data_IF_126454612248
#
_entry.id   IF_126454612248
#
_cell.length_a   1.000
_cell.length_b   1.000
_cell.length_c   1.000
_cell.angle_alpha   90.00
_cell.angle_beta   90.00
_cell.angle_gamma   90.00
#
_symmetry.space_group_name_H-M   'P 1'
#
loop_
_entity.id
_entity.type
_entity.pdbx_description
1 polymer ?
#
# COMPACT_ATOMS: atom_id res chain seq x y z
N UNK A 1 16.72 37.08 -18.11
CA UNK A 1 15.61 36.71 -17.82
C UNK A 1 15.08 35.70 -19.26
N UNK A 2 14.67 36.06 -20.24
CA UNK A 2 13.90 35.08 -21.29
C UNK A 2 14.95 33.46 -21.87
N UNK A 3 16.11 33.82 -21.68
CA UNK A 3 17.23 32.75 -21.26
C UNK A 3 16.89 31.63 -20.57
N UNK A 4 16.88 32.32 -19.81
CA UNK A 4 16.85 30.97 -17.90
C UNK A 4 15.48 30.55 -17.99
N UNK A 5 14.33 31.10 -18.42
CA UNK A 5 12.79 30.82 -18.86
C UNK A 5 13.07 29.53 -19.50
N UNK A 6 13.64 29.57 -20.89
CA UNK A 6 13.63 28.48 -22.20
C UNK A 6 14.49 28.14 -21.31
N UNK A 7 15.72 27.86 -20.80
CA UNK A 7 16.70 26.65 -20.26
C UNK A 7 15.91 26.08 -19.15
N UNK A 8 15.24 26.38 -18.14
CA UNK A 8 14.52 25.72 -17.22
C UNK A 8 13.20 24.71 -17.81
N UNK A 9 12.12 25.57 -18.88
CA UNK A 9 11.28 24.76 -19.58
C UNK A 9 11.76 23.70 -20.53
N UNK A 10 13.18 23.40 -20.76
CA UNK A 10 14.30 22.38 -21.81
C UNK A 10 14.27 21.89 -20.39
N UNK A 11 14.88 21.97 -19.65
CA UNK A 11 15.05 21.02 -18.68
C UNK A 11 13.49 20.09 -17.83
N UNK A 12 12.67 21.00 -17.81
CA UNK A 12 11.33 20.24 -16.88
C UNK A 12 10.57 19.64 -18.09
N UNK A 13 10.61 19.60 -19.73
CA UNK A 13 10.06 19.01 -20.55
C UNK A 13 10.14 17.62 -20.72
N UNK A 14 9.02 16.85 -20.45
CA UNK A 14 9.28 15.24 -20.66
C UNK A 14 9.81 14.78 -21.96
N UNK A 15 9.65 15.80 -22.58
CA UNK A 15 9.88 15.18 -24.61
C UNK A 15 11.17 15.83 -24.75
N UNK A 16 11.58 16.40 -24.44
CA UNK A 16 13.05 16.97 -24.71
C UNK A 16 14.43 15.57 -24.46
N UNK A 17 14.67 15.21 -25.77
CA UNK A 17 15.93 14.23 -25.53
C UNK A 17 17.12 15.07 -24.79
N UNK A 18 17.12 14.31 -23.38
CA UNK A 18 18.46 14.76 -22.55
C UNK A 18 19.58 14.45 -23.21
N UNK A 19 20.82 15.30 -23.22
CA UNK A 19 21.77 14.89 -24.41
C UNK A 19 22.52 13.73 -23.91
N UNK A 20 22.35 12.93 -25.23
CA UNK A 20 22.59 11.54 -24.98
C UNK A 20 23.85 11.14 -24.63
N UNK A 21 24.94 12.05 -23.73
CA UNK A 21 25.46 11.94 -22.81
C UNK A 21 25.73 11.47 -21.04
N UNK A 22 24.58 12.31 -21.02
CA UNK A 22 23.80 12.03 -19.38
C UNK A 22 23.73 10.67 -19.30
N UNK A 23 23.81 9.62 -19.80
CA UNK A 23 23.64 8.21 -20.02
C UNK A 23 24.84 7.13 -19.76
N UNK A 24 25.79 7.88 -19.90
CA UNK A 24 27.18 7.25 -20.15
C UNK A 24 28.38 7.58 -18.95
N UNK A 25 28.07 6.98 -17.65
CA UNK A 25 28.90 6.66 -16.61
C UNK A 25 29.85 6.31 -16.24
N UNK A 26 30.82 6.65 -16.33
CA UNK A 26 32.00 5.70 -15.80
C UNK A 26 31.93 4.30 -14.58
N UNK A 27 30.53 4.47 -14.01
CA UNK A 27 30.38 3.70 -12.91
C UNK A 27 28.70 2.63 -13.44
N UNK A 28 28.77 3.28 -14.61
CA UNK A 28 27.48 2.17 -15.22
C UNK A 28 27.66 1.23 -15.14
N UNK A 29 28.98 0.72 -15.72
CA UNK A 29 28.94 -1.03 -16.12
C UNK A 29 29.40 -1.87 -14.87
N UNK A 30 29.45 -0.76 -13.71
CA UNK A 30 30.32 -1.79 -12.25
C UNK A 30 28.48 -1.67 -11.51
N UNK A 31 27.25 -0.55 -11.87
CA UNK A 31 26.13 -0.69 -11.27
C UNK A 31 25.33 -1.73 -11.84
N UNK A 32 25.70 -2.07 -13.45
CA UNK A 32 24.62 -2.91 -13.70
C UNK A 32 25.56 -4.61 -13.37
N UNK A 33 26.79 -4.77 -13.17
CA UNK A 33 27.26 -6.18 -12.81
C UNK A 33 27.26 -6.47 -11.59
N UNK A 34 26.96 -5.46 -10.65
CA UNK A 34 27.09 -5.80 -9.27
C UNK A 34 25.34 -5.64 -8.60
N UNK A 35 24.48 -4.48 -8.97
CA UNK A 35 23.56 -4.48 -8.76
C UNK A 35 22.34 -4.49 -9.41
N UNK A 36 22.57 -5.30 -11.16
CA UNK A 36 21.82 -5.07 -11.79
C UNK A 36 20.75 -3.95 -11.99
N UNK A 37 21.05 -2.79 -11.77
CA UNK A 37 20.47 -1.71 -12.09
C UNK A 37 21.00 -0.46 -13.20
N UNK A 38 20.14 -0.04 -13.71
CA UNK A 38 20.12 0.56 -15.39
C UNK A 38 19.50 1.82 -14.44
N UNK A 39 20.24 3.07 -14.78
CA UNK A 39 19.77 4.18 -15.01
C UNK A 39 18.56 4.31 -15.60
N UNK A 40 17.10 4.81 -14.98
CA UNK A 40 16.11 5.02 -15.56
C UNK A 40 15.85 6.26 -16.11
N UNK A 41 15.26 6.38 -17.64
CA UNK A 41 14.42 7.02 -18.17
C UNK A 41 14.35 6.75 -19.78
N UNK A 42 14.96 6.53 -20.34
CA UNK A 42 14.81 6.32 -21.77
C UNK A 42 15.21 4.65 -22.68
N UNK A 43 15.19 3.89 -21.77
CA UNK A 43 16.25 2.05 -21.82
C UNK A 43 14.42 1.46 -22.32
N UNK A 44 13.80 1.23 -23.79
CA UNK A 44 13.17 0.46 -23.99
C UNK A 44 12.99 -0.95 -23.04
N UNK A 45 11.67 -1.40 -22.26
CA UNK A 45 11.82 -2.85 -21.75
C UNK A 45 11.88 -3.78 -23.09
N UNK A 46 13.30 -4.65 -22.36
CA UNK A 46 13.58 -5.78 -23.05
C UNK A 46 12.13 -6.67 -23.57
N UNK A 47 12.23 -6.82 -24.79
CA UNK A 47 10.90 -7.56 -25.13
C UNK A 47 11.15 -9.18 -24.81
N UNK A 48 12.62 -9.59 -24.92
CA UNK A 48 12.79 -10.89 -24.34
C UNK A 48 12.54 -11.13 -22.76
N UNK A 49 12.93 -10.49 -21.83
CA UNK A 49 12.68 -9.98 -20.91
C UNK A 49 11.06 -10.43 -20.31
N UNK A 50 10.53 -10.22 -21.08
CA UNK A 50 8.63 -9.44 -21.16
C UNK A 50 8.12 -10.50 -21.11
N UNK A 51 8.60 -11.35 -22.22
CA UNK A 51 8.41 -12.77 -22.51
C UNK A 51 8.74 -13.51 -21.75
N UNK A 52 9.40 -13.08 -20.68
CA UNK A 52 9.97 -14.65 -19.51
C UNK A 52 11.53 -14.70 -19.20
N UNK A 53 12.55 -14.52 -20.21
CA UNK A 53 13.39 -14.36 -20.28
C UNK A 53 14.51 -13.99 -21.04
N UNK A 54 15.76 -13.59 -20.72
CA UNK A 54 16.38 -13.08 -21.55
C UNK A 54 17.67 -13.41 -21.63
N UNK A 55 18.06 -13.79 -22.57
CA UNK A 55 19.35 -15.00 -22.66
C UNK A 55 20.93 -13.98 -22.01
N UNK A 56 20.45 -12.63 -22.51
CA UNK A 56 21.75 -11.43 -21.55
C UNK A 56 21.38 -11.23 -20.49
N UNK A 57 20.70 -11.66 -20.01
CA UNK A 57 20.17 -11.23 -18.21
C UNK A 57 20.42 -10.18 -17.57
N UNK A 58 21.43 -9.94 -16.55
CA UNK A 58 21.70 -8.47 -15.89
C UNK A 58 22.23 -7.74 -16.75
N UNK A 59 22.96 -8.33 -18.02
CA UNK A 59 23.87 -7.27 -18.93
C UNK A 59 23.06 -7.03 -20.19
N UNK A 60 21.69 -7.03 -20.35
CA UNK A 60 20.98 -6.61 -21.04
C UNK A 60 21.03 -5.03 -21.61
N UNK A 61 21.55 -4.68 -22.19
CA UNK A 61 21.22 -3.46 -22.55
C UNK A 61 19.74 -2.18 -22.67
N UNK A 62 18.69 -3.53 -22.70
CA UNK A 62 17.40 -2.80 -22.37
C UNK A 62 17.30 -2.77 -21.33
N UNK A 63 16.27 -2.23 -20.56
CA UNK A 63 15.27 -2.43 -19.19
C UNK A 63 14.45 -3.70 -18.83
N UNK A 64 14.94 -4.63 -18.04
CA UNK A 64 14.12 -5.62 -17.74
C UNK A 64 13.52 -4.70 -16.36
N UNK A 65 12.45 -4.30 -16.31
CA UNK A 65 11.25 -4.25 -15.41
C UNK A 65 11.24 -4.98 -14.59
N UNK A 66 11.89 -5.08 -13.33
CA UNK A 66 11.45 -5.82 -11.79
C UNK A 66 10.43 -5.95 -11.90
N UNK A 67 9.70 -7.06 -12.18
CA UNK A 67 8.44 -7.54 -11.90
C UNK A 67 8.35 -7.75 -10.31
N UNK A 68 7.24 -7.01 -9.97
CA UNK A 68 6.68 -6.93 -8.30
C UNK A 68 6.37 -8.48 -7.84
N UNK A 69 6.52 -9.43 -9.08
CA UNK A 69 6.21 -10.93 -8.76
C UNK A 69 7.62 -11.52 -9.85
N UNK A 70 8.68 -11.64 -9.08
CA UNK A 70 9.45 -12.81 -9.28
C UNK A 70 9.30 -14.31 -8.46
N UNK A 71 8.43 -14.85 -8.86
CA UNK A 71 9.11 -16.46 -7.85
C UNK A 71 10.00 -17.17 -8.42
N UNK A 72 10.93 -17.61 -7.85
CA UNK A 72 11.76 -18.68 -8.12
C UNK A 72 13.50 -18.39 -8.78
N UNK A 73 14.13 -18.65 -7.84
CA UNK A 73 15.58 -19.83 -8.27
C UNK A 73 16.73 -19.10 -9.11
N UNK A 74 17.39 -18.45 -8.99
CA UNK A 74 19.25 -19.03 -9.51
C UNK A 74 19.55 -17.14 -9.58
N UNK A 75 19.98 -16.59 -8.43
CA UNK A 75 21.28 -15.94 -8.45
C UNK A 75 21.77 -15.03 -7.14
N UNK A 76 22.53 -14.95 -6.25
CA UNK A 76 22.70 -14.06 -5.33
C UNK A 76 23.22 -12.76 -6.27
N UNK A 77 22.48 -11.78 -6.22
CA UNK A 77 22.62 -10.30 -6.59
C UNK A 77 21.80 -9.81 -6.13
N UNK A 78 21.79 -8.60 -5.08
CA UNK A 78 21.12 -7.65 -4.41
C UNK A 78 20.28 -7.10 -5.16
N UNK A 79 19.01 -7.48 -5.63
CA UNK A 79 18.34 -6.62 -6.04
C UNK A 79 17.28 -6.47 -4.54
N UNK A 80 17.21 -4.61 -5.08
CA UNK A 80 16.60 -4.42 -3.81
C UNK A 80 14.69 -4.89 -3.87
N UNK A 81 14.34 -5.36 -2.68
CA UNK A 81 13.28 -5.48 -2.23
C UNK A 81 11.67 -6.09 -3.18
N UNK A 82 12.35 -6.96 -4.23
CA UNK A 82 11.14 -8.07 -4.42
C UNK A 82 10.33 -8.99 -2.90
N UNK A 83 10.09 -8.12 -1.82
CA UNK A 83 9.50 -8.76 -0.58
C UNK A 83 8.07 -8.89 -1.32
N UNK A 84 7.21 -10.19 -1.56
CA UNK A 84 5.77 -10.09 -2.20
C UNK A 84 4.70 -9.85 -1.46
N UNK A 85 5.19 -9.10 -0.49
CA UNK A 85 3.75 -8.44 0.48
C UNK A 85 2.83 -7.74 -0.42
N UNK A 86 1.68 -7.62 0.52
CA UNK A 86 0.68 -6.79 -0.29
C UNK A 86 0.59 -5.35 0.13
N UNK A 87 1.43 -4.98 1.39
CA UNK A 87 1.46 -3.84 2.12
C UNK A 87 3.05 -3.26 2.37
N UNK A 88 3.83 -2.74 2.47
CA UNK A 88 4.85 -2.14 2.96
C UNK A 88 5.70 -2.08 4.57
N UNK A 89 6.40 -2.51 4.26
CA UNK A 89 7.20 -3.00 5.59
C UNK A 89 7.26 -1.52 6.56
N UNK A 90 6.76 -1.73 7.80
CA UNK A 90 6.82 -0.58 8.90
C UNK A 90 8.39 -0.03 9.28
N UNK A 91 8.84 -1.65 9.21
CA UNK A 91 10.41 -1.17 9.86
C UNK A 91 11.42 -0.84 8.73
N UNK A 92 11.04 -1.23 7.09
CA UNK A 92 11.94 -1.05 6.42
C UNK A 92 12.04 0.59 6.16
N UNK A 93 10.91 1.13 6.61
CA UNK A 93 10.74 3.05 6.53
C UNK A 93 11.42 2.70 7.31
N UNK A 94 12.12 2.64 8.64
CA UNK A 94 13.08 3.32 9.39
C UNK A 94 14.58 2.93 9.08
N UNK A 95 14.56 1.85 8.26
CA UNK A 95 16.23 0.97 7.85
C UNK A 95 16.53 0.31 8.69
N UNK A 96 15.55 -0.32 10.18
CA UNK A 96 15.80 -1.05 11.15
C UNK A 96 15.10 -2.71 10.63
N UNK A 97 14.64 -2.81 9.85
CA UNK A 97 14.50 -4.22 9.31
C UNK A 97 15.39 -4.97 8.79
N UNK A 98 15.61 -6.43 10.18
CA UNK A 98 16.11 -7.58 10.11
C UNK A 98 15.98 -8.47 9.41
N UNK A 99 14.62 -8.79 8.97
CA UNK A 99 14.33 -9.43 7.55
C UNK A 99 15.16 -9.69 6.18
N UNK A 100 15.45 -8.58 6.08
CA UNK A 100 15.97 -8.05 4.56
C UNK A 100 15.20 -8.85 3.63
N UNK A 101 15.49 -9.56 2.84
CA UNK A 101 15.19 -10.27 1.61
C UNK A 101 14.10 -11.42 1.97
N UNK A 102 13.78 -11.82 3.10
CA UNK A 102 13.10 -12.82 3.49
C UNK A 102 12.01 -11.90 4.60
N UNK A 103 11.44 -10.59 4.64
CA UNK A 103 10.52 -10.26 5.04
C UNK A 103 9.13 -10.66 4.13
N UNK A 104 8.23 -10.59 4.67
CA UNK A 104 6.94 -10.85 4.57
C UNK A 104 6.38 -9.65 3.79
N UNK A 105 6.96 -8.38 4.36
CA UNK A 105 6.49 -6.93 3.99
C UNK A 105 7.11 -6.70 2.76
N UNK A 106 6.45 -5.60 1.64
CA UNK A 106 7.17 -5.11 0.77
C UNK A 106 8.12 -4.30 1.43
N UNK A 107 9.35 -4.26 1.09
CA UNK A 107 10.40 -3.12 1.13
C UNK A 107 10.81 -2.60 0.10
N UNK A 108 9.50 -1.57 -0.13
CA UNK A 108 9.37 -0.41 -1.52
C UNK A 108 8.32 0.90 -0.48
N UNK A 109 9.10 2.06 -1.45
CA UNK A 109 8.67 3.21 -1.18
C UNK A 109 6.97 3.33 -1.61
N UNK A 110 5.98 2.68 -1.34
CA UNK A 110 5.12 3.24 -1.80
C UNK A 110 3.61 3.33 -0.67
N UNK A 111 3.45 5.13 -1.83
CA UNK A 111 2.36 5.37 -0.83
C UNK A 111 1.06 4.69 -0.75
N UNK A 112 0.78 4.00 -1.50
CA UNK A 112 -0.90 3.35 -2.21
C UNK A 112 -0.94 1.88 -1.36
N UNK A 113 0.33 1.26 -0.81
CA UNK A 113 0.59 0.07 -0.86
C UNK A 113 0.93 0.36 1.24
N UNK A 114 0.43 1.71 1.62
CA UNK A 114 0.92 2.08 2.85
C UNK A 114 -0.30 0.80 3.84
N UNK A 115 0.11 0.47 5.50
CA UNK A 115 -0.67 -0.22 6.22
C UNK A 115 -1.50 0.94 6.70
N UNK A 116 -2.96 0.54 7.03
CA UNK A 116 -3.71 2.04 7.72
C UNK A 116 -3.19 2.34 8.96
N UNK A 117 -3.14 3.31 9.06
CA UNK A 117 -3.18 4.37 10.27
C UNK A 117 -3.79 3.26 11.95
N UNK A 118 -3.27 3.03 12.63
CA UNK A 118 -3.78 2.74 13.85
C UNK A 118 -4.45 3.94 15.04
N UNK A 119 -4.39 4.80 14.96
CA UNK A 119 -4.89 6.22 15.43
C UNK A 119 -5.90 6.44 15.08
N UNK A 120 -5.91 6.69 13.73
CA UNK A 120 -7.19 7.33 12.97
C UNK A 120 -8.26 5.72 13.17
N UNK A 121 -7.60 4.66 12.61
CA UNK A 121 -9.13 3.83 12.69
C UNK A 121 -9.08 3.24 14.28
N UNK A 122 -8.52 3.79 15.37
CA UNK A 122 -9.18 3.65 16.71
C UNK A 122 -10.04 5.10 17.21
N UNK A 123 -9.74 6.21 17.06
CA UNK A 123 -10.11 7.36 17.42
C UNK A 123 -10.80 8.18 16.08
N UNK A 124 -11.12 7.80 14.93
CA UNK A 124 -11.00 8.46 13.78
C UNK A 124 -10.25 9.83 13.93
N UNK A 125 -8.79 10.08 14.28
CA UNK A 125 -8.24 11.05 14.36
C UNK A 125 -6.83 10.84 14.73
N UNK A 126 -5.89 10.89 13.48
CA UNK A 126 -4.86 11.46 13.58
C UNK A 126 -3.93 12.54 13.88
N UNK A 127 -3.03 12.59 14.36
CA UNK A 127 -2.19 13.98 15.24
C UNK A 127 -1.36 14.49 13.58
N UNK A 128 -1.20 13.43 13.28
CA UNK A 128 -0.23 13.89 11.91
C UNK A 128 -1.10 14.50 10.72
N UNK A 129 -2.22 14.71 11.13
CA UNK A 129 -3.06 15.07 9.97
C UNK A 129 -3.20 14.19 8.65
N UNK A 130 -3.53 14.90 7.67
CA UNK A 130 -3.42 14.29 6.43
C UNK A 130 -1.93 14.27 5.84
N UNK A 131 -0.82 14.75 6.83
CA UNK A 131 0.52 14.52 6.20
C UNK A 131 0.48 12.74 6.31
N UNK A 132 -0.05 12.47 7.28
CA UNK A 132 0.11 11.02 7.62
C UNK A 132 0.13 9.73 6.83
N UNK A 133 1.65 9.27 7.39
CA UNK A 133 2.36 8.53 5.93
C UNK A 133 1.48 7.64 5.79
N UNK A 134 0.44 6.84 6.71
CA UNK A 134 -0.47 5.61 6.50
C UNK A 134 -1.47 6.08 6.18
N UNK A 135 -2.49 5.03 5.68
CA UNK A 135 -3.69 5.39 5.13
C UNK A 135 -4.69 5.34 5.92
N UNK A 136 -5.37 7.04 5.96
CA UNK A 136 -6.41 6.54 6.52
C UNK A 136 -8.03 6.46 6.00
N UNK A 137 -8.87 4.92 6.73
CA UNK A 137 -9.89 4.48 5.77
C UNK A 137 -11.00 4.79 7.01
N UNK A 138 -11.87 5.56 6.36
CA UNK A 138 -13.41 5.84 7.37
C UNK A 138 -13.83 4.58 7.56
N UNK A 139 -14.68 4.11 8.66
CA UNK A 139 -15.38 3.24 8.92
C UNK A 139 -16.78 2.97 7.99
N UNK A 140 -17.47 4.02 7.47
CA UNK A 140 -18.00 3.88 6.14
C UNK A 140 -17.73 3.33 4.85
N UNK A 141 -16.35 3.58 4.78
CA UNK A 141 -15.76 2.41 3.38
C UNK A 141 -15.35 0.93 4.00
N UNK A 142 -15.11 0.86 4.89
CA UNK A 142 -14.74 -0.59 5.91
C UNK A 142 -15.86 -1.45 5.61
N UNK A 143 -17.58 -0.85 5.68
CA UNK A 143 -18.65 -1.59 5.65
C UNK A 143 -18.68 -2.36 4.27
N UNK A 144 -19.09 -3.91 4.28
CA UNK A 144 -19.50 -4.70 3.14
C UNK A 144 -20.41 -4.29 2.60
N UNK A 145 -20.39 -4.50 1.11
CA UNK A 145 -21.73 -3.95 0.46
C UNK A 145 -22.78 -4.84 0.52
N UNK A 146 -23.99 -4.19 0.30
CA UNK A 146 -25.39 -4.76 0.75
C UNK A 146 -25.61 -5.79 -0.02
N UNK A 147 -25.72 -7.28 0.14
CA UNK A 147 -26.40 -7.94 -0.95
C UNK A 147 -27.95 -7.69 -1.29
N UNK A 148 -28.67 -7.20 -0.84
CA UNK A 148 -29.80 -6.71 -1.08
C UNK A 148 -29.60 -5.92 -2.42
N UNK A 149 -28.84 -5.13 -1.98
CA UNK A 149 -28.82 -3.71 -2.94
C UNK A 149 -28.24 -4.23 -4.10
N UNK A 150 -27.24 -5.29 -3.99
CA UNK A 150 -26.62 -5.64 -5.46
C UNK A 150 -27.54 -6.43 -5.83
N UNK A 151 -28.78 -6.60 -5.61
CA UNK A 151 -29.52 -7.57 -6.18
C UNK A 151 -30.93 -6.19 -7.21
N UNK A 152 -30.55 -5.16 -6.87
CA UNK A 152 -31.14 -3.88 -7.34
C UNK A 152 -31.99 -3.30 -6.34
N UNK A 153 -32.43 -3.91 -5.20
CA UNK A 153 -33.55 -2.92 -3.78
C UNK A 153 -33.05 -3.41 -2.69
N UNK A 154 -32.71 -2.20 -2.05
CA UNK A 154 -33.05 -2.77 -0.85
C UNK A 154 -33.72 -1.94 -0.02
N UNK A 155 -34.66 -2.94 0.76
CA UNK A 155 -36.08 -2.26 1.45
C UNK A 155 -35.68 -1.63 2.72
N UNK A 156 -34.37 -1.63 2.94
CA UNK A 156 -34.01 -0.65 3.94
C UNK A 156 -33.06 1.37 3.61
N UNK A 157 -33.15 1.12 2.30
CA UNK A 157 -32.92 2.37 1.83
C UNK A 157 -31.82 2.62 2.46
N UNK A 158 -32.10 4.48 2.61
CA UNK A 158 -30.17 4.77 3.28
C UNK A 158 -30.25 4.08 4.31
N UNK A 159 -31.37 3.40 5.11
CA UNK A 159 -31.24 3.54 6.54
C UNK A 159 -30.77 1.90 6.69
N UNK A 160 -29.83 1.57 5.61
CA UNK A 160 -29.29 -0.17 5.70
C UNK A 160 -27.83 0.08 6.41
N UNK A 161 -27.57 -0.84 7.14
CA UNK A 161 -26.33 -1.03 7.86
C UNK A 161 -24.77 -1.46 7.10
N UNK A 162 -25.55 -2.00 5.68
CA UNK A 162 -24.45 -2.16 5.03
C UNK A 162 -24.51 -1.24 3.55
N UNK A 163 -23.25 -1.14 2.75
CA UNK A 163 -22.80 0.07 2.21
C UNK A 163 -23.37 -0.44 0.92
N UNK A 164 -24.49 0.57 0.32
CA UNK A 164 -24.80 0.64 -1.13
C UNK A 164 -23.93 1.03 -2.18
N UNK A 165 -24.09 0.23 -3.15
CA UNK A 165 -22.72 0.61 -4.26
C UNK A 165 -23.31 0.52 -5.60
N UNK A 166 -23.70 1.14 -6.32
CA UNK A 166 -24.23 1.85 -7.14
C UNK A 166 -23.50 1.17 -8.36
N UNK A 167 -24.18 0.08 -9.05
CA UNK A 167 -23.61 -0.48 -10.45
C UNK A 167 -24.76 -0.28 -11.72
N UNK A 168 -23.80 0.06 -12.66
CA UNK A 168 -24.41 0.36 -14.18
C UNK A 168 -24.78 -1.51 -14.69
N UNK A 169 -25.75 -1.60 -14.84
CA UNK A 169 -26.45 -2.94 -15.64
C UNK A 169 -25.64 -3.41 -16.71
N UNK A 170 -25.65 -4.20 -16.77
CA UNK A 170 -24.66 -4.35 -19.04
C UNK A 170 -26.32 -3.90 -19.54
N UNK A 171 -26.99 -3.46 -20.32
CA UNK A 171 -27.42 -3.16 -21.77
C UNK A 171 -28.27 -4.14 -22.15
N UNK A 172 -27.15 -5.42 -22.35
CA UNK A 172 -27.10 -6.46 -23.11
C UNK A 172 -27.73 -7.83 -22.45
N UNK A 173 -27.74 -7.88 -21.11
CA UNK A 173 -27.99 -8.45 -19.65
C UNK A 173 -29.31 -8.09 -19.51
N UNK A 174 -30.17 -7.05 -19.34
CA UNK A 174 -30.97 -6.06 -19.02
C UNK A 174 -32.19 -6.59 -20.20
N UNK A 175 -31.87 -6.91 -21.61
CA UNK A 175 -32.22 -7.52 -22.76
C UNK A 175 -32.73 -8.70 -22.84
N UNK A 176 -31.86 -9.40 -21.84
CA UNK A 176 -32.54 -11.00 -21.34
C UNK A 176 -30.83 -11.94 -21.43
N UNK A 177 -30.32 -11.15 -22.27
CA UNK A 177 -29.13 -12.61 -22.71
C UNK A 177 -27.95 -11.38 -23.21
N UNK A 178 -26.35 -11.36 -22.47
CA UNK A 178 -25.62 -10.84 -22.85
C UNK A 178 -24.53 -11.88 -23.22
N UNK A 179 -23.92 -11.80 -24.00
CA UNK A 179 -22.97 -12.73 -25.34
C UNK A 179 -21.55 -12.97 -24.45
N UNK A 180 -21.02 -11.99 -23.51
CA UNK A 180 -19.70 -12.26 -22.00
C UNK A 180 -19.89 -13.08 -21.57
N UNK A 181 -21.35 -13.48 -20.86
CA UNK A 181 -21.97 -13.82 -19.68
C UNK A 181 -21.93 -13.51 -18.41
N UNK A 182 -20.73 -13.85 -17.50
CA UNK A 182 -20.31 -13.78 -16.28
C UNK A 182 -19.35 -12.62 -16.53
N UNK A 183 -18.82 -12.64 -17.49
CA UNK A 183 -17.63 -12.27 -17.64
C UNK A 183 -17.23 -11.08 -18.31
N UNK A 184 -18.79 -10.30 -18.82
CA UNK A 184 -19.15 -9.13 -19.08
C UNK A 184 -18.42 -8.09 -18.40
N UNK A 185 -17.38 -7.36 -19.10
CA UNK A 185 -16.92 -6.11 -18.69
C UNK A 185 -17.41 -4.82 -18.65
N UNK A 186 -18.75 -4.56 -19.51
CA UNK A 186 -19.35 -3.52 -20.07
C UNK A 186 -20.59 -3.03 -19.17
N UNK A 187 -21.01 -3.68 -17.60
CA UNK A 187 -22.05 -3.74 -16.89
C UNK A 187 -21.95 -4.89 -16.03
N UNK A 188 -22.61 -4.71 -14.80
CA UNK A 188 -23.05 -5.43 -13.69
C UNK A 188 -24.14 -6.25 -13.66
N UNK A 189 -24.05 -7.43 -13.95
CA UNK A 189 -24.87 -8.52 -14.07
C UNK A 189 -25.44 -9.33 -12.64
N UNK A 190 -26.59 -8.69 -11.93
CA UNK A 190 -27.01 -9.17 -10.73
C UNK A 190 -27.47 -10.41 -10.12
N UNK A 191 -26.76 -11.21 -9.41
CA UNK A 191 -27.17 -12.66 -8.99
C UNK A 191 -28.22 -12.59 -8.26
N UNK A 192 -29.33 -13.44 -7.90
CA UNK A 192 -30.26 -13.88 -7.06
C UNK A 192 -29.88 -15.30 -6.33
N UNK A 193 -29.13 -15.26 -5.53
CA UNK A 193 -29.27 -15.92 -4.37
C UNK A 193 -30.71 -15.68 -3.60
N UNK A 194 -31.09 -17.18 -3.22
CA UNK A 194 -32.75 -17.73 -2.92
C UNK A 194 -32.67 -17.25 -0.95
N UNK A 195 -31.35 -17.45 -0.65
CA UNK A 195 -30.84 -17.23 0.58
C UNK A 195 -30.53 -16.15 0.98
N UNK A 196 -30.99 -15.08 1.62
CA UNK A 196 -30.12 -13.45 1.64
C UNK A 196 -30.02 -13.77 3.46
N UNK A 197 -29.63 -13.05 4.00
CA UNK A 197 -30.37 -12.95 5.88
C UNK A 197 -31.11 -11.52 5.44
N UNK A 198 -32.11 -11.46 6.53
CA UNK A 198 -32.53 -10.07 6.08
C UNK A 198 -31.78 -8.84 7.05
N UNK A 199 -31.88 -7.82 5.91
CA UNK A 199 -31.58 -6.69 6.32
C UNK A 199 -31.20 -6.24 7.47
N UNK A 200 -30.53 -5.32 8.07
CA UNK A 200 -30.43 -4.29 9.12
C UNK A 200 -30.36 -2.91 9.38
N UNK A 201 -30.89 -2.21 10.50
CA UNK A 201 -31.02 -0.91 10.00
C UNK A 201 -29.82 -0.69 10.58
N UNK A 202 -29.30 0.34 10.07
CA UNK A 202 -27.51 0.99 10.33
C UNK A 202 -28.29 2.12 12.35
N UNK A 203 -27.78 1.45 13.05
CA UNK A 203 -27.83 2.19 14.24
C UNK A 203 -27.18 3.37 14.31
N UNK A 204 -27.01 4.54 14.04
CA UNK A 204 -26.40 5.77 13.95
C UNK A 204 -26.36 6.12 15.58
N UNK A 205 -25.46 6.48 15.91
CA UNK A 205 -25.35 7.19 17.19
C UNK A 205 -25.37 8.77 17.08
N UNK A 206 -26.03 9.49 18.11
CA UNK A 206 -26.05 10.54 17.71
C UNK A 206 -25.01 11.21 17.26
N UNK A 207 -24.16 12.48 16.80
CA UNK A 207 -23.52 13.12 16.81
C UNK A 207 -22.76 13.78 18.18
N UNK A 208 -23.54 13.50 19.48
CA UNK A 208 -22.70 14.16 20.69
C UNK A 208 -22.49 12.64 21.23
N UNK A 209 -23.03 12.25 20.59
CA UNK A 209 -22.57 10.34 21.16
C UNK A 209 -21.24 10.00 20.96
N UNK A 210 -21.29 10.49 19.80
CA UNK A 210 -20.04 10.27 18.68
C UNK A 210 -18.99 11.40 19.02
N UNK A 211 -18.94 12.56 19.35
CA UNK A 211 -18.39 13.34 20.12
C UNK A 211 -17.89 12.90 21.38
N UNK A 212 -18.37 12.68 22.27
CA UNK A 212 -18.38 12.19 24.09
C UNK A 212 -17.42 10.84 23.97
N UNK A 213 -17.28 9.44 22.73
CA UNK A 213 -17.22 8.17 22.82
C UNK A 213 -15.35 8.95 21.78
N UNK A 214 -15.46 9.66 21.03
CA UNK A 214 -14.33 10.39 20.57
C UNK A 214 -13.27 11.12 21.32
N UNK A 215 -14.28 11.86 22.35
CA UNK A 215 -12.95 12.76 23.93
C UNK A 215 -12.80 11.65 24.71
N UNK A 216 -13.58 10.69 24.65
CA UNK A 216 -13.31 9.77 25.31
C UNK A 216 -11.47 8.58 25.15
N UNK A 217 -11.59 8.57 24.23
CA UNK A 217 -10.92 7.93 23.30
C UNK A 217 -9.95 8.62 23.52
N UNK A 218 -9.67 10.34 23.09
CA UNK A 218 -8.66 11.18 23.25
C UNK A 218 -7.92 10.98 24.31
N UNK A 219 -8.78 11.31 25.84
CA UNK A 219 -8.17 11.27 26.99
C UNK A 219 -7.71 10.02 27.00
N UNK A 220 -7.99 8.69 27.14
CA UNK A 220 -7.59 7.76 27.14
C UNK A 220 -6.02 7.33 26.42
N UNK A 221 -6.34 8.29 25.26
CA UNK A 221 -4.37 8.18 24.78
C UNK A 221 -3.44 9.03 25.10
N UNK A 222 -4.03 10.44 25.44
CA UNK A 222 -3.31 11.27 26.38
C UNK A 222 -2.40 10.55 27.86
N UNK A 223 -3.38 9.93 28.35
CA UNK A 223 -3.17 9.16 29.15
C UNK A 223 -1.91 7.70 29.35
N UNK A 224 -2.52 7.44 28.26
CA UNK A 224 -1.18 6.64 27.72
C UNK A 224 0.26 7.18 26.88
N UNK A 225 0.07 7.66 26.66
CA UNK A 225 1.22 8.86 25.95
C UNK A 225 2.25 9.22 26.95
N UNK A 226 0.91 9.68 28.30
CA UNK A 226 1.44 10.05 29.78
C UNK A 226 2.57 9.17 30.48
N UNK A 227 1.83 7.99 30.26
CA UNK A 227 2.48 6.85 31.05
C UNK A 227 3.98 6.32 30.09
N UNK A 228 3.80 6.47 29.14
CA UNK A 228 5.00 6.07 27.85
C UNK A 228 5.73 7.33 28.47
N UNK A 229 5.63 8.46 29.10
CA UNK A 229 6.54 9.25 28.60
C UNK A 229 7.29 9.23 30.45
N UNK A 230 6.65 9.39 31.40
CA UNK A 230 6.79 8.60 32.69
C UNK A 230 7.82 7.56 32.73
N UNK A 231 7.05 6.30 32.23
CA UNK A 231 8.13 5.37 32.02
C UNK A 231 9.67 5.18 31.38
N UNK A 232 9.31 6.24 30.36
CA UNK A 232 10.56 6.53 29.37
C UNK A 232 11.44 7.51 30.77
N UNK A 233 11.55 8.31 31.29
CA UNK A 233 11.83 9.29 31.91
C UNK A 233 12.43 8.38 33.33
N UNK A 234 11.75 7.41 33.89
CA UNK A 234 12.11 6.31 34.41
C UNK A 234 13.44 5.50 34.09
N UNK A 235 13.15 4.96 33.23
CA UNK A 235 14.05 3.93 32.59
C UNK A 235 15.24 5.02 31.95
N UNK A 236 15.14 6.57 32.06
CA UNK A 236 16.95 7.13 31.49
C UNK A 236 17.49 7.60 32.64
N UNK A 237 16.75 7.43 33.86
CA UNK A 237 17.63 7.66 35.13
C UNK A 237 18.27 6.73 35.74
N UNK A 238 18.14 5.49 35.06
CA UNK A 238 18.53 3.98 35.29
C UNK A 238 19.48 3.02 34.75
N UNK A 239 20.58 4.05 34.55
CA UNK A 239 22.02 3.37 33.65
C UNK A 239 22.20 2.91 35.00
N UNK A 240 22.33 1.79 35.99
CA UNK A 240 23.12 1.06 36.00
C UNK A 240 23.14 -0.62 36.02
N UNK A 241 24.02 -0.97 34.89
CA UNK A 241 24.15 -2.64 34.71
C UNK A 241 24.16 -3.09 35.92
N UNK A 242 22.81 -3.87 36.38
CA UNK A 242 22.87 -5.22 37.30
C UNK A 242 23.34 -6.28 36.36
N UNK A 243 25.12 -7.23 36.11
CA UNK A 243 25.02 -7.92 35.58
C UNK A 243 24.26 -9.34 36.52
N UNK A 244 23.06 -9.28 35.98
CA UNK A 244 22.41 -10.77 36.48
C UNK A 244 23.31 -12.31 35.55
N UNK A 245 24.07 -12.72 36.91
CA UNK A 245 24.68 -13.92 36.64
C UNK A 245 24.04 -14.88 36.32
N UNK A 246 23.58 -15.56 35.51
CA UNK A 246 23.13 -16.60 35.13
C UNK A 246 24.02 -17.97 35.47
N UNK A 247 23.43 -18.64 36.10
CA UNK A 247 23.75 -20.05 36.76
C UNK A 247 23.14 -20.79 35.92
N UNK A 248 23.07 -21.45 35.25
CA UNK A 248 22.51 -22.79 34.42
C UNK A 248 22.34 -23.75 35.23
N UNK A 249 21.41 -24.30 35.27
CA UNK A 249 21.15 -25.58 36.32
C UNK A 249 20.70 -26.59 35.05
N UNK A 250 21.50 -27.60 34.52
CA UNK A 250 21.23 -28.61 33.65
C UNK A 250 20.39 -29.70 34.18
N UNK A 251 19.41 -30.16 33.44
CA UNK A 251 18.74 -31.55 33.62
C UNK A 251 18.50 -31.84 31.93
#
# INVERSE_FOLDING_TARGET
MAEVHRVADRIVSADSPRDPNFTNFAFSPFLRKTFGFGLASDVPVCKAYREGHCPLGPMCPDRHPTPSRISTATSPAIAPSSTHGSLVCKHYLKGLCKKGIKCEYLHEYNLRRMPECQSFARSGYCANGDDCLYQHVSEEAKLPPCEHYDKGFCPLGPLCAKKHVRRKICPFYLAGFCPEGRACTTGAHPRWPENLPKPTVKVEKTAEEIEREKARIREEQEKEEEREREWRRERGRGGRFMGGRFRGKRL
#
